data_IF_141974194328
#
_entry.id   IF_141974194328
#
_cell.length_a   1.000
_cell.length_b   1.000
_cell.length_c   1.000
_cell.angle_alpha   90.00
_cell.angle_beta   90.00
_cell.angle_gamma   90.00
#
_symmetry.space_group_name_H-M   'P 1'
#
loop_
_entity.id
_entity.type
_entity.pdbx_description
1 polymer ?
#
# COMPACT_ATOMS: atom_id res chain seq x y z
N UNK A 1 -13.47 2.72 1.44
CA UNK A 1 -12.24 2.19 1.54
C UNK A 1 -11.89 1.29 0.51
N UNK A 2 -11.02 1.83 -0.24
CA UNK A 2 -10.27 0.90 -1.42
C UNK A 2 -8.83 0.50 -1.12
N UNK A 3 -8.65 -0.72 -1.41
CA UNK A 3 -7.18 -1.52 -1.75
C UNK A 3 -6.48 -1.39 -2.58
N UNK A 4 -5.45 -0.06 -2.52
CA UNK A 4 -4.49 0.01 -3.28
C UNK A 4 -3.59 -1.13 -3.85
N UNK A 5 -3.18 -1.56 -2.32
CA UNK A 5 -2.17 -2.46 -1.87
C UNK A 5 -0.80 -1.81 -2.77
N UNK A 6 -0.45 -1.29 -3.34
CA UNK A 6 0.82 -0.68 -3.62
C UNK A 6 0.84 -0.02 -5.13
N UNK A 7 2.07 1.07 -5.18
CA UNK A 7 2.24 1.50 -6.58
C UNK A 7 2.66 0.82 -7.66
N UNK A 8 3.42 -0.54 -7.64
CA UNK A 8 3.99 -0.79 -8.30
C UNK A 8 3.24 -1.85 -9.13
N UNK A 9 3.12 -2.04 -10.63
CA UNK A 9 2.32 -2.84 -11.65
C UNK A 9 2.88 -4.44 -11.34
N UNK A 10 4.10 -4.35 -11.64
CA UNK A 10 4.83 -5.74 -10.81
C UNK A 10 3.61 -6.45 -9.71
N UNK A 11 4.25 -5.71 -8.66
CA UNK A 11 3.25 -6.38 -7.36
C UNK A 11 1.79 -6.66 -7.42
N UNK A 12 1.47 -5.88 -8.47
CA UNK A 12 -0.30 -5.75 -8.60
C UNK A 12 -0.14 -7.24 -9.23
N UNK A 13 0.48 -7.35 -10.26
CA UNK A 13 0.50 -8.89 -11.07
C UNK A 13 0.76 -9.49 -9.87
N UNK A 14 1.71 -10.08 -9.13
CA UNK A 14 1.97 -11.40 -8.37
C UNK A 14 0.60 -10.99 -7.25
N UNK A 15 -0.22 -10.17 -6.33
CA UNK A 15 -1.12 -9.85 -5.92
C UNK A 15 -2.60 -10.25 -6.54
N UNK A 16 -2.28 -10.83 -8.12
CA UNK A 16 -3.68 -10.85 -9.17
C UNK A 16 -4.73 -9.51 -8.49
N UNK A 17 -4.39 -8.28 -8.13
CA UNK A 17 -5.12 -7.27 -8.36
C UNK A 17 -5.34 -6.51 -10.04
N UNK A 18 -6.49 -6.67 -10.17
CA UNK A 18 -7.00 -6.05 -11.61
C UNK A 18 -6.57 -4.48 -11.19
N UNK A 19 -6.51 -3.54 -12.68
CA UNK A 19 -6.45 -2.82 -12.43
C UNK A 19 -4.84 -2.54 -12.56
N UNK A 20 -4.63 -0.91 -12.50
CA UNK A 20 -2.82 -0.44 -13.09
C UNK A 20 -3.21 0.89 -11.74
N UNK A 21 -2.00 1.69 -11.29
CA UNK A 21 -1.71 2.80 -10.31
C UNK A 21 -2.64 3.88 -11.33
N UNK A 22 -2.55 4.32 -12.37
CA UNK A 22 -2.88 5.29 -13.18
C UNK A 22 -4.85 5.04 -12.67
N UNK A 23 -5.49 3.87 -12.86
CA UNK A 23 -6.66 3.75 -12.84
C UNK A 23 -7.01 3.80 -11.10
N UNK A 24 -6.08 3.47 -10.25
CA UNK A 24 -6.46 3.80 -8.41
C UNK A 24 -6.07 5.00 -8.65
N UNK A 25 -5.21 6.05 -8.95
CA UNK A 25 -5.22 7.37 -8.36
C UNK A 25 -6.87 8.03 -8.93
N UNK A 26 -6.94 7.56 -10.16
CA UNK A 26 -8.00 8.24 -10.91
C UNK A 26 -9.22 8.30 -10.19
N UNK A 27 -9.16 7.28 -9.95
CA UNK A 27 -10.62 6.53 -9.19
C UNK A 27 -10.68 6.93 -7.76
N UNK A 28 -9.47 7.15 -7.10
CA UNK A 28 -10.01 8.38 -5.79
C UNK A 28 -10.05 9.62 -5.79
N UNK A 29 -9.58 9.98 -6.84
CA UNK A 29 -9.52 11.19 -7.37
C UNK A 29 -11.07 12.07 -7.69
N UNK A 30 -11.67 11.03 -8.43
CA UNK A 30 -12.74 10.83 -8.99
C UNK A 30 -13.89 11.04 -7.56
N UNK A 31 -14.04 9.82 -7.08
CA UNK A 31 -14.49 9.73 -5.51
C UNK A 31 -14.45 10.92 -4.74
N UNK A 32 -13.12 11.89 -4.63
CA UNK A 32 -12.75 13.15 -3.94
C UNK A 32 -13.44 14.28 -4.20
N UNK A 33 -13.52 14.13 -5.94
CA UNK A 33 -14.03 15.43 -6.37
C UNK A 33 -15.77 15.67 -5.84
N UNK A 34 -15.94 14.28 -6.09
CA UNK A 34 -17.97 13.91 -5.30
C UNK A 34 -17.73 14.62 -3.62
N UNK A 35 -16.76 14.89 -3.07
CA UNK A 35 -16.88 15.54 -1.97
C UNK A 35 -16.55 14.43 -0.83
N UNK A 36 -16.68 12.81 -1.23
CA UNK A 36 -16.70 11.88 -0.44
C UNK A 36 -15.05 11.68 0.87
N UNK A 37 -15.21 11.68 1.75
CA UNK A 37 -13.65 11.12 2.20
C UNK A 37 -13.32 9.59 1.79
N UNK A 38 -12.44 9.13 1.73
CA UNK A 38 -11.76 7.83 0.96
C UNK A 38 -10.79 7.17 2.54
N UNK A 39 -10.61 5.91 2.55
CA UNK A 39 -9.12 5.12 3.29
C UNK A 39 -8.54 4.41 1.90
N UNK A 40 -7.73 4.22 1.85
CA UNK A 40 -6.68 3.39 0.71
C UNK A 40 -6.23 2.44 1.78
N UNK A 41 -5.74 1.20 1.35
CA UNK A 41 -5.21 0.23 2.44
C UNK A 41 -4.00 -0.13 1.30
N UNK A 42 -2.85 0.10 2.31
CA UNK A 42 -1.45 -0.28 1.26
C UNK A 42 -0.95 -1.37 2.26
N UNK A 43 0.05 -2.56 1.25
CA UNK A 43 0.33 -3.67 2.10
C UNK A 43 1.90 -3.06 2.18
N UNK A 44 2.08 -3.92 3.59
CA UNK A 44 3.39 -3.70 4.25
C UNK A 44 4.03 -5.17 3.73
N UNK A 45 5.17 -5.13 3.16
CA UNK A 45 5.99 -7.13 2.83
C UNK A 45 5.91 -7.31 1.29
N UNK A 46 5.21 -6.31 0.51
CA UNK A 46 4.83 -6.93 -0.76
C UNK A 46 6.01 -7.06 -1.54
N UNK A 47 6.37 -7.80 -2.39
CA UNK A 47 6.94 -7.82 -3.00
C UNK A 47 8.70 -8.45 -2.65
N UNK A 48 8.34 -8.62 -1.00
CA UNK A 48 9.42 -9.20 -0.67
C UNK A 48 10.91 -8.37 -0.70
N UNK A 49 11.63 -8.75 -0.30
CA UNK A 49 13.20 -8.28 -0.34
C UNK A 49 13.95 -7.52 -1.90
N UNK A 50 13.50 -8.51 -2.87
CA UNK A 50 13.58 -7.83 -4.05
C UNK A 50 12.98 -6.59 -4.45
N UNK A 51 11.56 -6.55 -3.74
CA UNK A 51 11.45 -5.21 -4.12
C UNK A 51 10.95 -4.02 -3.23
N UNK A 52 11.88 -4.10 -2.28
CA UNK A 52 11.67 -3.29 -0.84
C UNK A 52 11.45 -2.16 -1.26
N UNK A 53 12.57 -1.33 -1.94
CA UNK A 53 12.72 -0.07 -2.47
C UNK A 53 11.65 0.18 -3.56
N UNK A 54 11.68 -0.56 -4.53
CA UNK A 54 10.92 -0.18 -5.64
C UNK A 54 9.40 0.41 -5.31
N UNK A 55 8.71 -0.69 -4.12
CA UNK A 55 7.56 -0.79 -3.70
C UNK A 55 7.28 0.54 -2.98
N UNK A 56 7.99 1.00 -2.06
CA UNK A 56 8.03 2.11 -1.42
C UNK A 56 7.86 3.41 -2.21
N UNK A 57 9.23 3.24 -3.21
CA UNK A 57 9.30 4.56 -4.33
C UNK A 57 8.17 4.70 -5.00
N UNK A 58 7.40 3.81 -5.87
CA UNK A 58 6.02 3.34 -6.65
C UNK A 58 4.81 4.10 -5.52
N UNK A 59 4.79 3.62 -4.35
CA UNK A 59 3.74 3.74 -3.57
C UNK A 59 3.61 5.36 -3.13
N UNK A 60 4.59 5.69 -3.03
CA UNK A 60 4.73 7.30 -2.52
C UNK A 60 4.58 8.37 -3.87
N UNK A 61 4.63 7.73 -5.11
CA UNK A 61 4.66 8.33 -6.48
C UNK A 61 3.28 8.19 -6.52
N UNK A 62 2.40 7.66 -6.61
CA UNK A 62 1.09 7.06 -6.43
C UNK A 62 0.40 7.94 -5.46
N UNK A 63 0.77 7.81 -4.40
CA UNK A 63 -0.09 8.49 -3.40
C UNK A 63 0.10 9.48 -3.40
N UNK A 64 1.48 10.75 -3.71
CA UNK A 64 1.54 11.77 -4.33
C UNK A 64 0.57 12.17 -5.49
N UNK A 65 0.14 11.70 -6.09
CA UNK A 65 -1.01 11.79 -7.43
C UNK A 65 -2.43 12.04 -7.03
N UNK A 66 -2.54 11.52 -6.16
CA UNK A 66 -3.86 11.14 -5.33
C UNK A 66 -4.19 12.73 -4.41
N UNK A 67 -5.45 13.21 -4.73
CA UNK A 67 -5.67 14.21 -3.76
C UNK A 67 -6.17 13.79 -2.55
N UNK A 68 -5.61 13.65 -1.79
CA UNK A 68 -6.08 13.00 -0.35
C UNK A 68 -5.89 14.24 0.08
N UNK A 69 -6.62 14.70 1.27
CA UNK A 69 -6.54 15.84 2.50
C UNK A 69 -6.91 15.28 3.51
N UNK A 70 -6.89 15.75 4.59
CA UNK A 70 -7.33 15.91 6.19
C UNK A 70 -9.06 15.28 5.93
N UNK A 71 -9.17 14.15 6.85
CA UNK A 71 -10.06 13.46 7.18
C UNK A 71 -10.50 12.34 6.19
N UNK A 72 -8.98 12.23 5.48
CA UNK A 72 -8.52 10.89 4.34
C UNK A 72 -7.70 9.88 5.32
N UNK A 73 -7.98 8.56 5.47
CA UNK A 73 -6.94 7.92 5.54
C UNK A 73 -6.11 7.00 4.61
N UNK A 74 -4.90 6.65 5.16
CA UNK A 74 -3.83 5.94 4.90
C UNK A 74 -3.60 4.45 5.43
N UNK A 75 -4.15 3.58 5.22
CA UNK A 75 -4.02 2.14 6.33
C UNK A 75 -3.12 1.32 5.60
N UNK A 76 -1.77 1.05 6.52
CA UNK A 76 -0.64 0.10 5.74
C UNK A 76 -1.28 -1.07 6.84
N UNK A 77 -1.23 -1.67 6.24
CA UNK A 77 -1.46 -3.26 6.70
C UNK A 77 -0.22 -4.52 6.13
N UNK A 78 0.06 -4.97 7.30
CA UNK A 78 0.66 -5.87 7.15
C UNK A 78 0.32 -7.46 6.08
N UNK A 79 0.79 -7.93 5.32
CA UNK A 79 0.85 -8.82 4.97
C UNK A 79 1.01 -10.25 5.34
N UNK A 80 -0.18 -11.09 5.05
CA UNK A 80 -0.35 -12.00 6.51
C UNK A 80 -0.62 -13.40 5.51
N UNK A 81 0.07 -14.36 5.73
CA UNK A 81 0.38 -15.57 5.38
C UNK A 81 -0.76 -16.35 4.93
N UNK A 82 -1.45 -16.57 5.82
CA UNK A 82 -2.59 -17.23 6.23
C UNK A 82 -4.11 -16.63 4.94
N UNK A 83 -3.93 -15.40 5.02
CA UNK A 83 -4.80 -14.35 4.10
C UNK A 83 -4.43 -14.57 2.49
N UNK A 84 -3.05 -14.48 2.07
CA UNK A 84 -2.68 -14.63 1.03
C UNK A 84 -1.71 -15.22 0.81
N UNK A 85 -2.21 -16.75 0.78
CA UNK A 85 -1.80 -17.75 0.72
C UNK A 85 -0.87 -18.25 -1.28
N UNK A 86 -1.60 -17.79 -2.16
CA UNK A 86 -0.99 -17.59 -3.57
C UNK A 86 -0.50 -16.58 -3.85
N UNK A 87 -0.54 -15.64 -2.93
CA UNK A 87 0.79 -14.46 -3.04
C UNK A 87 1.71 -15.27 -2.62
N UNK A 88 2.15 -15.80 -1.38
CA UNK A 88 3.60 -16.64 -1.31
C UNK A 88 3.55 -18.03 -1.68
N UNK A 89 3.08 -18.61 -2.44
CA UNK A 89 3.30 -19.39 -3.60
C UNK A 89 4.11 -19.30 -4.57
N UNK A 90 3.49 -17.70 -5.48
CA UNK A 90 3.77 -17.64 -6.37
C UNK A 90 4.79 -16.74 -6.12
N UNK A 91 5.53 -16.02 -5.10
CA UNK A 91 6.47 -15.33 -4.44
C UNK A 91 7.68 -16.24 -4.24
N UNK A 92 7.69 -17.71 -3.89
CA UNK A 92 8.36 -18.66 -3.53
C UNK A 92 9.00 -19.20 -4.43
N UNK A 93 8.20 -19.44 -5.66
CA UNK A 93 8.78 -19.94 -7.17
C UNK A 93 9.32 -18.93 -8.22
N UNK A 94 8.85 -17.52 -8.03
CA UNK A 94 9.92 -16.62 -7.95
C UNK A 94 11.26 -16.30 -7.38
N UNK A 95 11.84 -16.86 -6.49
CA UNK A 95 12.54 -16.92 -5.59
C UNK A 95 12.57 -15.50 -4.18
N UNK A 96 11.27 -15.27 -4.57
CA UNK A 96 11.31 -13.58 -3.88
C UNK A 96 11.54 -14.09 -2.30
N UNK A 97 12.32 -13.47 -1.81
CA UNK A 97 12.14 -13.99 -0.21
C UNK A 97 11.12 -12.69 0.83
N UNK A 98 10.91 -13.46 1.58
CA UNK A 98 9.88 -12.54 2.50
C UNK A 98 10.75 -11.37 3.22
N UNK A 99 9.90 -9.96 3.28
CA UNK A 99 10.86 -9.61 4.40
C UNK A 99 10.47 -10.45 6.28
N UNK A 100 11.65 -9.84 6.87
CA UNK A 100 11.77 -10.23 8.05
C UNK A 100 10.94 -8.90 9.10
N UNK A 101 10.31 -9.44 10.16
CA UNK A 101 9.97 -8.24 10.73
C UNK A 101 10.65 -7.44 11.21
N UNK A 102 11.69 -7.16 11.18
CA UNK A 102 12.76 -5.88 11.35
C UNK A 102 12.27 -4.83 10.08
N UNK A 103 12.36 -5.54 8.63
CA UNK A 103 12.52 -5.31 7.91
C UNK A 103 11.06 -4.26 7.05
N UNK A 104 9.64 -5.12 7.35
CA UNK A 104 8.63 -4.62 7.86
C UNK A 104 7.98 -3.20 8.79
N UNK A 105 8.81 -3.06 9.29
CA UNK A 105 8.94 -2.38 10.49
C UNK A 105 9.63 -0.72 9.85
N UNK A 106 10.74 -1.23 8.78
CA UNK A 106 11.63 -0.27 8.03
C UNK A 106 11.01 0.41 6.67
N UNK A 107 10.14 -0.76 6.31
CA UNK A 107 9.32 -0.69 5.43
C UNK A 107 8.21 0.57 5.45
N UNK A 108 7.67 -0.18 6.27
CA UNK A 108 6.34 0.88 7.53
C UNK A 108 6.69 2.55 7.91
N UNK A 109 8.20 2.79 8.38
CA UNK A 109 8.77 3.61 8.71
C UNK A 109 8.78 4.58 7.29
N UNK A 110 9.48 4.04 6.27
CA UNK A 110 9.85 4.31 4.97
C UNK A 110 9.30 4.94 4.32
N UNK A 111 7.62 4.46 4.37
CA UNK A 111 6.26 4.74 3.68
C UNK A 111 5.84 6.39 4.77
N UNK A 112 5.81 5.99 5.92
CA UNK A 112 5.47 7.41 6.85
C UNK A 112 6.32 8.65 6.47
N UNK A 113 7.36 8.29 6.42
CA UNK A 113 8.62 9.41 5.97
C UNK A 113 8.15 9.74 4.92
N UNK A 114 8.16 9.27 3.69
CA UNK A 114 8.15 9.57 2.33
C UNK A 114 6.44 10.20 2.29
N UNK A 115 5.44 9.85 2.97
CA UNK A 115 4.33 10.10 2.63
C UNK A 115 4.20 12.11 3.66
N UNK A 116 4.95 12.06 4.59
CA UNK A 116 5.13 13.28 4.84
C UNK A 116 5.70 14.35 4.41
N UNK A 117 6.83 13.75 3.33
CA UNK A 117 7.82 14.35 2.69
C UNK A 117 7.35 14.86 1.59
N UNK A 118 6.22 14.14 1.26
CA UNK A 118 5.13 15.07 0.11
C UNK A 118 4.63 16.42 0.51
N UNK A 119 4.55 17.03 1.78
CA UNK A 119 4.44 18.23 2.50
C UNK A 119 3.45 19.00 2.41
N UNK A 120 1.91 18.08 1.92
CA UNK A 120 0.97 18.55 1.93
C UNK A 120 0.35 19.08 2.70
N UNK A 121 -0.45 20.30 2.60
CA UNK A 121 -1.00 21.03 3.98
C UNK A 121 -2.08 20.48 3.88
N UNK A 122 -2.62 19.70 4.50
CA UNK A 122 -3.59 18.69 5.00
C UNK A 122 -3.76 17.42 4.60
N UNK A 123 -2.32 17.04 5.21
CA UNK A 123 -2.05 15.59 5.36
C UNK A 123 -3.09 14.45 5.43
N UNK A 124 -3.38 13.49 4.63
CA UNK A 124 -4.35 12.40 5.81
C UNK A 124 -3.99 11.94 6.71
N UNK A 125 -4.43 11.30 7.34
CA UNK A 125 -4.56 10.38 8.83
C UNK A 125 -3.43 9.06 8.07
N UNK A 126 -2.18 8.87 8.43
CA UNK A 126 -1.62 7.37 8.21
C UNK A 126 -1.94 6.71 9.45
N UNK A 127 -1.96 5.54 9.65
CA UNK A 127 -2.54 4.33 10.29
C UNK A 127 -2.08 3.09 10.27
N UNK A 128 -1.15 2.34 10.72
CA UNK A 128 -1.10 0.89 10.93
C UNK A 128 -2.75 0.03 10.91
N UNK A 129 -2.86 -0.71 10.49
CA UNK A 129 -4.01 -1.42 10.38
C UNK A 129 -3.43 -2.80 10.70
N UNK A 130 -4.07 -3.52 11.43
CA UNK A 130 -3.57 -4.85 11.79
C UNK A 130 -4.84 -5.84 12.06
N UNK A 131 -5.00 -6.40 10.49
CA UNK A 131 -5.99 -7.26 10.67
C UNK A 131 -6.34 -8.42 11.02
N UNK A 132 -5.09 -8.56 12.24
CA UNK A 132 -5.53 -10.04 13.12
C UNK A 132 -6.35 -9.43 13.95
N UNK A 133 -6.45 -8.20 14.26
CA UNK A 133 -7.54 -7.95 15.57
C UNK A 133 -9.44 -8.01 15.04
N UNK A 134 -9.09 -8.10 13.99
CA UNK A 134 -10.79 -8.78 12.63
C UNK A 134 -11.17 -10.02 12.91
N UNK A 135 -10.40 -10.72 13.19
CA UNK A 135 -10.49 -12.56 12.83
C UNK A 135 -10.97 -12.76 13.70
N UNK A 136 -12.12 -13.36 13.94
CA UNK A 136 -13.06 -14.00 15.07
C UNK A 136 -12.99 -15.08 14.90
#
# INVERSE_FOLDING_TARGET
YIGVETGSVELLHFLRKPGTPELMWETVNTIKAGGVQVGIILLIGVGGKAYFDQHIQDTIQLVDKMNLSKGDLIYLSELVGNLNLEYFQNTAKANIEPLTPTQMKSQTQALKTGFQSLGKKNAPQVSTYNIREFIY
#
